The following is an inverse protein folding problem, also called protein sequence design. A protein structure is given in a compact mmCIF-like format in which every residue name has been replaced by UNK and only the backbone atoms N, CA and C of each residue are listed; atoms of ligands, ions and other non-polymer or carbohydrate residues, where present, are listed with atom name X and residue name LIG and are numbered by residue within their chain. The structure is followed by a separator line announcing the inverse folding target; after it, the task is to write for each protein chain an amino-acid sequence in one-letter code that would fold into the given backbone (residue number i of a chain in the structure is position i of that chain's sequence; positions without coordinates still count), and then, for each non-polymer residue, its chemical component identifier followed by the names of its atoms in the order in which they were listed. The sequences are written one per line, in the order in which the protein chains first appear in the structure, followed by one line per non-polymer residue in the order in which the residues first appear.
data_IF_443986027377
#
_entry.id   IF_443986027377
#
_cell.length_a   1.000
_cell.length_b   1.000
_cell.length_c   1.000
_cell.angle_alpha   90.00
_cell.angle_beta   90.00
_cell.angle_gamma   90.00
#
_symmetry.space_group_name_H-M   'P 1'
#
loop_
_entity.id
_entity.type
_entity.pdbx_description
1 polymer ?
#
# COMPACT_ATOMS: atom_id res chain seq x y z
N UNK A 1 -1.64 10.95 -15.83
CA UNK A 1 -2.56 11.75 -16.60
C UNK A 1 -1.36 13.23 -16.06
N UNK A 2 -1.04 13.71 -17.13
CA UNK A 2 -0.43 14.78 -17.42
C UNK A 2 -1.45 16.15 -16.70
N UNK A 3 -1.14 17.50 -16.66
CA UNK A 3 -1.76 18.19 -16.60
C UNK A 3 -3.00 18.67 -17.19
N UNK A 4 -2.87 18.42 -18.85
CA UNK A 4 -3.04 18.44 -20.21
C UNK A 4 -4.46 17.53 -20.56
N UNK A 5 -4.10 16.39 -19.28
CA UNK A 5 -5.21 15.08 -19.68
C UNK A 5 -5.45 15.14 -21.13
N UNK A 6 -4.44 14.66 -21.91
CA UNK A 6 -3.71 13.97 -22.90
C UNK A 6 -3.98 12.46 -23.14
N UNK A 7 -4.44 12.05 -24.11
CA UNK A 7 -4.30 10.34 -24.50
C UNK A 7 -3.07 10.21 -25.41
N UNK A 8 -1.84 9.80 -25.08
CA UNK A 8 -1.41 9.44 -26.16
C UNK A 8 -1.26 8.05 -26.83
N UNK A 9 -1.63 7.65 -28.32
CA UNK A 9 -1.93 6.69 -29.06
C UNK A 9 -0.36 5.79 -29.43
N UNK A 10 -0.16 4.29 -29.58
CA UNK A 10 0.72 4.25 -30.14
C UNK A 10 2.29 4.54 -29.90
N UNK A 11 2.81 4.73 -28.87
CA UNK A 11 3.38 5.16 -28.39
C UNK A 11 4.11 4.02 -27.80
N UNK A 12 5.70 4.22 -27.66
CA UNK A 12 6.42 3.60 -26.56
C UNK A 12 6.81 4.46 -24.85
N UNK A 13 7.22 3.65 -24.60
CA UNK A 13 7.74 3.99 -23.24
C UNK A 13 8.63 3.55 -22.55
N UNK A 14 10.03 4.28 -22.89
CA UNK A 14 11.49 4.34 -22.36
C UNK A 14 11.32 4.06 -20.32
N UNK A 15 11.80 3.29 -19.81
CA UNK A 15 12.06 3.45 -18.54
C UNK A 15 13.23 3.47 -18.25
N UNK A 16 13.97 4.13 -17.70
CA UNK A 16 15.57 4.21 -16.93
C UNK A 16 15.26 4.44 -15.59
N UNK A 17 16.00 3.17 -14.59
CA UNK A 17 16.06 3.29 -13.48
C UNK A 17 14.09 2.93 -13.29
N UNK A 18 14.40 4.66 -12.07
CA UNK A 18 12.75 4.83 -11.72
C UNK A 18 12.02 5.51 -12.15
N UNK A 19 12.38 6.24 -13.21
CA UNK A 19 11.67 6.84 -14.14
C UNK A 19 11.40 7.04 -15.52
N UNK A 20 10.25 7.29 -16.18
CA UNK A 20 9.96 7.74 -17.49
C UNK A 20 11.35 8.46 -17.82
N UNK A 21 12.25 8.12 -19.14
CA UNK A 21 13.08 8.44 -19.61
C UNK A 21 12.85 9.27 -21.27
N UNK A 22 12.04 8.41 -22.13
CA UNK A 22 11.47 8.96 -23.20
C UNK A 22 9.94 8.44 -23.54
N UNK A 23 9.16 9.62 -23.98
CA UNK A 23 7.82 8.56 -25.00
C UNK A 23 8.11 8.85 -26.35
N UNK A 24 8.24 8.19 -27.19
CA UNK A 24 8.05 8.38 -28.71
C UNK A 24 7.75 7.54 -29.11
N UNK A 25 7.34 7.34 -30.71
CA UNK A 25 6.61 6.65 -31.45
C UNK A 25 8.38 5.67 -32.16
N UNK A 26 8.20 4.19 -32.39
CA UNK A 26 9.36 3.58 -32.89
C UNK A 26 10.46 3.26 -32.03
N UNK A 27 10.36 3.20 -30.74
CA UNK A 27 11.90 3.26 -29.89
C UNK A 27 12.47 1.64 -30.33
N UNK A 28 13.93 1.92 -30.56
CA UNK A 28 14.47 0.70 -30.76
C UNK A 28 14.94 -0.36 -29.44
N UNK A 29 14.22 -1.08 -29.58
CA UNK A 29 14.38 -2.44 -28.48
C UNK A 29 16.16 -3.51 -28.40
N UNK A 30 16.47 -2.44 -29.11
CA UNK A 30 18.08 -3.59 -29.05
C UNK A 30 19.22 -2.94 -27.99
N UNK A 31 18.54 -1.99 -27.43
CA UNK A 31 19.30 -1.16 -25.97
C UNK A 31 18.48 -1.94 -24.72
N UNK A 32 17.86 -2.29 -24.99
CA UNK A 32 16.65 -2.05 -23.59
C UNK A 32 16.81 -3.70 -22.67
N UNK A 33 17.17 -3.92 -21.64
CA UNK A 33 17.19 -5.03 -21.16
C UNK A 33 15.75 -5.68 -20.84
N UNK A 34 14.89 -4.96 -20.84
CA UNK A 34 13.55 -5.94 -21.55
C UNK A 34 12.84 -4.84 -21.92
N UNK A 35 12.09 -5.81 -22.41
CA UNK A 35 10.75 -5.70 -23.42
C UNK A 35 9.75 -6.30 -22.98
N UNK A 36 8.77 -5.31 -23.18
CA UNK A 36 6.99 -5.71 -22.58
C UNK A 36 5.82 -5.05 -23.98
N UNK A 37 5.13 -6.54 -24.46
CA UNK A 37 4.68 -5.43 -25.20
C UNK A 37 3.05 -5.43 -24.61
N UNK A 38 3.22 -4.12 -25.00
CA UNK A 38 1.67 -3.67 -24.50
C UNK A 38 0.81 -3.32 -25.87
N UNK A 39 1.07 -4.03 -26.91
CA UNK A 39 -0.08 -3.78 -28.08
C UNK A 39 -1.56 -4.05 -27.51
N UNK A 40 -2.48 -3.40 -27.80
CA UNK A 40 -3.03 -3.20 -27.67
C UNK A 40 -4.03 -3.30 -25.78
N UNK A 41 -3.58 -2.74 -25.30
CA UNK A 41 -3.29 -2.33 -23.62
C UNK A 41 -3.36 -1.07 -23.29
N UNK A 42 -4.04 -0.45 -21.91
CA UNK A 42 -3.92 1.27 -21.67
C UNK A 42 -2.78 0.78 -20.67
N UNK A 43 -1.60 1.71 -20.83
CA UNK A 43 -0.41 1.71 -19.69
C UNK A 43 -1.02 3.22 -18.73
N UNK A 44 -1.02 3.33 -17.90
CA UNK A 44 -1.69 4.49 -16.45
C UNK A 44 -1.24 4.10 -15.15
N UNK A 45 -0.62 5.56 -14.86
CA UNK A 45 0.10 5.60 -13.53
C UNK A 45 -0.30 4.58 -12.36
N UNK A 46 0.45 4.21 -11.66
CA UNK A 46 0.26 2.95 -10.85
C UNK A 46 -1.00 3.93 -9.41
N UNK A 47 -1.83 2.98 -9.08
CA UNK A 47 -2.47 3.90 -8.41
C UNK A 47 -2.24 3.95 -7.01
N UNK A 48 -2.55 5.19 -6.63
CA UNK A 48 -2.15 5.35 -4.74
C UNK A 48 -3.63 5.22 -4.42
N UNK A 49 -3.63 4.53 -3.02
CA UNK A 49 -4.50 4.10 -2.28
C UNK A 49 -4.18 5.18 -0.52
N UNK A 50 -5.23 6.08 -0.79
CA UNK A 50 -4.84 7.23 0.32
C UNK A 50 -5.42 6.46 2.39
N UNK A 51 -6.46 5.46 2.00
CA UNK A 51 -6.99 4.98 3.18
C UNK A 51 -6.45 3.54 3.33
N UNK A 52 -5.99 2.74 3.87
CA UNK A 52 -6.09 1.65 4.43
C UNK A 52 -5.43 1.07 6.41
N UNK A 53 -5.81 0.44 6.61
CA UNK A 53 -5.13 -0.40 7.93
C UNK A 53 -4.60 -1.05 7.59
N UNK A 54 -3.66 -1.77 7.51
CA UNK A 54 -2.42 -2.96 7.02
C UNK A 54 -2.57 -3.68 8.47
N UNK A 55 -2.63 -3.92 9.85
CA UNK A 55 -2.56 -4.76 10.81
C UNK A 55 -4.10 -5.43 10.81
N UNK A 56 -4.94 -4.60 10.43
CA UNK A 56 -6.78 -5.29 10.12
C UNK A 56 -6.43 -6.28 8.62
N UNK A 57 -5.68 -6.66 8.33
CA UNK A 57 -6.03 -7.23 7.28
C UNK A 57 -5.65 -8.96 7.39
N UNK A 58 -5.31 -9.15 8.50
CA UNK A 58 -5.23 -10.61 9.21
C UNK A 58 -7.03 -10.74 9.99
N UNK A 59 -7.16 -9.61 10.34
CA UNK A 59 -8.78 -9.79 11.07
C UNK A 59 -9.74 -9.51 9.86
N UNK A 60 -9.45 -9.27 9.05
CA UNK A 60 -10.81 -8.75 8.01
C UNK A 60 -12.21 -9.69 8.38
N UNK A 61 -11.97 -11.16 8.28
CA UNK A 61 -12.96 -11.76 8.29
C UNK A 61 -13.62 -12.78 9.92
N UNK A 62 -13.62 -12.07 10.87
CA UNK A 62 -13.89 -12.80 12.29
C UNK A 62 -15.37 -12.92 12.08
N UNK A 63 -15.79 -14.03 12.18
CA UNK A 63 -17.16 -13.97 12.64
C UNK A 63 -18.52 -13.67 13.22
N UNK A 64 -17.53 -13.67 14.71
CA UNK A 64 -17.98 -12.72 15.59
C UNK A 64 -18.39 -11.05 15.45
N UNK A 65 -17.79 -10.62 14.40
CA UNK A 65 -18.03 -9.36 14.12
C UNK A 65 -18.44 -8.36 12.30
N UNK A 66 -18.73 -10.30 11.69
CA UNK A 66 -19.35 -9.71 10.69
C UNK A 66 -20.32 -8.71 10.57
N UNK A 67 -21.47 -8.79 11.24
CA UNK A 67 -22.90 -7.98 11.15
C UNK A 67 -22.81 -6.92 12.23
N UNK A 68 -21.42 -6.85 12.85
CA UNK A 68 -21.85 -5.77 13.90
C UNK A 68 -22.00 -4.31 13.41
N UNK A 69 -22.91 -3.54 13.92
CA UNK A 69 -22.46 -2.30 13.90
C UNK A 69 -21.21 -1.50 14.53
N UNK A 70 -20.31 -0.52 13.73
CA UNK A 70 -19.41 0.07 14.36
C UNK A 70 -18.18 -0.40 15.38
N UNK A 71 -19.20 0.34 16.56
CA UNK A 71 -18.73 0.71 17.60
C UNK A 71 -18.57 -0.96 18.44
N UNK A 72 -19.82 -1.49 18.28
CA UNK A 72 -19.65 -3.45 18.40
C UNK A 72 -18.16 -3.91 17.99
N UNK A 73 -18.23 -3.73 16.53
CA UNK A 73 -17.12 -4.21 15.94
C UNK A 73 -15.71 -3.97 16.22
N UNK A 74 -15.77 -2.46 16.74
CA UNK A 74 -14.16 -1.81 17.39
C UNK A 74 -14.27 -2.53 19.16
N UNK A 75 -15.25 -2.44 19.50
CA UNK A 75 -15.09 -2.95 20.87
C UNK A 75 -14.70 -4.29 20.93
N UNK A 76 -14.99 -5.16 19.96
CA UNK A 76 -14.64 -6.54 20.02
C UNK A 76 -13.24 -7.06 19.51
N UNK A 77 -12.94 -6.01 18.57
CA UNK A 77 -11.92 -6.10 17.41
C UNK A 77 -10.55 -5.58 18.45
N UNK A 78 -11.25 -4.26 19.27
CA UNK A 78 -9.43 -4.52 20.12
C UNK A 78 -9.14 -5.50 21.17
N UNK A 79 -10.10 -6.19 21.00
CA UNK A 79 -9.60 -6.97 22.07
C UNK A 79 -8.15 -8.07 21.43
N UNK A 80 -8.92 -8.43 20.38
CA UNK A 80 -8.12 -8.65 19.41
C UNK A 80 -6.66 -8.26 19.29
N UNK A 81 -6.94 -6.99 18.72
CA UNK A 81 -5.59 -5.92 18.70
C UNK A 81 -4.48 -5.63 19.23
N UNK A 82 -5.22 -5.62 20.76
CA UNK A 82 -4.03 -5.37 21.71
C UNK A 82 -3.59 -5.99 22.00
N UNK A 83 -3.59 -7.52 21.43
CA UNK A 83 -2.22 -8.45 21.58
C UNK A 83 -1.31 -8.58 19.97
N UNK A 84 -1.62 -7.59 19.03
CA UNK A 84 -0.54 -7.27 17.88
C UNK A 84 1.04 -7.49 18.65
N UNK A 85 1.57 -8.41 17.75
CA UNK A 85 2.88 -8.47 17.76
C UNK A 85 3.65 -8.20 16.56
N UNK A 86 4.83 -7.41 16.45
CA UNK A 86 5.25 -7.08 15.40
C UNK A 86 5.36 -8.14 14.38
N UNK A 87 5.61 -9.10 14.35
CA UNK A 87 5.27 -10.27 13.27
C UNK A 87 4.06 -10.18 12.97
N UNK A 88 2.93 -9.90 13.41
CA UNK A 88 1.62 -10.05 13.46
C UNK A 88 1.70 -8.93 12.37
N UNK A 89 2.18 -8.01 12.27
CA UNK A 89 1.73 -6.47 11.86
C UNK A 89 2.76 -6.33 10.84
N UNK A 90 3.99 -7.16 10.75
CA UNK A 90 4.62 -7.77 9.55
C UNK A 90 4.18 -8.71 8.76
N UNK A 91 3.51 -9.41 8.90
CA UNK A 91 2.57 -10.40 7.84
C UNK A 91 1.30 -9.62 7.74
N UNK A 92 0.67 -9.11 8.33
CA UNK A 92 -0.56 -8.19 7.89
C UNK A 92 -0.25 -7.47 6.52
N UNK A 93 0.86 -6.04 7.23
CA UNK A 93 1.30 -5.37 6.40
C UNK A 93 1.85 -6.03 4.72
N UNK A 94 2.60 -7.38 4.51
CA UNK A 94 3.20 -7.72 3.64
C UNK A 94 2.20 -8.38 2.78
N UNK A 95 0.75 -8.73 3.27
CA UNK A 95 0.07 -9.28 3.17
C UNK A 95 -1.37 -8.39 2.13
N UNK A 96 -1.42 -7.31 2.65
CA UNK A 96 -1.70 -5.95 2.33
C UNK A 96 -0.99 -5.34 1.14
N UNK A 97 0.15 -4.96 1.21
CA UNK A 97 1.13 -4.64 -0.02
C UNK A 97 0.81 -5.23 -1.29
N UNK A 98 0.91 -6.47 -1.22
CA UNK A 98 0.79 -8.28 -1.90
C UNK A 98 -0.65 -7.70 -2.64
N UNK A 99 -1.54 -7.57 -1.68
CA UNK A 99 -2.88 -7.86 -2.48
C UNK A 99 -3.15 -5.73 -3.24
N UNK A 100 -2.53 -5.12 -2.94
CA UNK A 100 -2.37 -3.73 -3.56
C UNK A 100 -1.65 -3.61 -5.00
N UNK A 101 -0.51 -4.96 -4.62
CA UNK A 101 0.40 -4.39 -6.35
C UNK A 101 -0.10 -5.22 -6.75
N UNK A 102 -0.98 -6.33 -6.90
CA UNK A 102 -1.81 -7.55 -7.42
C UNK A 102 -2.68 -6.48 -8.42
N UNK A 103 -3.50 -5.35 -7.08
CA UNK A 103 -4.66 -4.42 -7.85
C UNK A 103 -4.31 -3.10 -8.88
N UNK A 104 -2.71 -3.49 -9.30
CA UNK A 104 -2.05 -2.03 -9.66
C UNK A 104 -1.89 -0.69 -8.81
N UNK A 105 -2.37 -0.87 -7.59
CA UNK A 105 -1.56 0.13 -6.59
C UNK A 105 -0.27 0.25 -6.22
N UNK A 106 0.75 1.23 -6.20
CA UNK A 106 2.22 1.25 -6.47
C UNK A 106 2.13 2.32 -4.81
N UNK A 107 1.07 3.12 -4.42
CA UNK A 107 1.37 3.52 -3.66
C UNK A 107 0.58 3.54 -2.35
N UNK A 108 0.76 3.84 -1.34
CA UNK A 108 -0.54 3.40 -0.25
C UNK A 108 0.10 4.32 1.46
N UNK A 109 -0.99 4.87 1.89
CA UNK A 109 -0.87 5.31 3.50
C UNK A 109 -1.52 4.14 3.98
N UNK A 110 -1.06 4.63 5.31
CA UNK A 110 -1.78 3.67 6.53
C UNK A 110 -2.48 4.31 7.27
N UNK A 111 -3.09 3.79 8.02
CA UNK A 111 -3.79 4.41 9.16
C UNK A 111 -3.53 3.65 10.54
N UNK A 112 -3.04 3.55 11.10
CA UNK A 112 -2.20 2.75 12.50
C UNK A 112 -2.09 3.73 13.41
N UNK A 113 -3.84 3.43 13.80
CA UNK A 113 -3.92 4.17 15.42
C UNK A 113 -3.44 3.11 16.70
N UNK A 114 -3.23 2.16 16.73
CA UNK A 114 -3.09 1.04 18.02
C UNK A 114 -1.86 1.07 18.00
N UNK A 115 -1.31 1.36 19.65
CA UNK A 115 -0.01 1.16 20.05
C UNK A 115 0.10 0.25 21.36
N UNK A 116 -0.34 -1.47 20.92
CA UNK A 116 0.13 -1.87 22.36
C UNK A 116 1.07 -1.86 23.33
N UNK A 117 1.25 -1.12 24.73
CA UNK A 117 2.03 -1.42 25.50
C UNK A 117 3.16 -1.66 25.47
N UNK A 118 2.74 -3.13 24.72
CA UNK A 118 4.32 -4.16 24.45
C UNK A 118 5.24 -3.74 23.30
N UNK A 119 4.52 -3.35 22.75
CA UNK A 119 5.14 -2.96 21.15
C UNK A 119 5.16 -1.56 20.95
N UNK A 120 4.56 -0.86 21.19
CA UNK A 120 4.69 1.05 21.02
C UNK A 120 4.60 1.35 19.71
N UNK A 121 5.90 2.04 19.41
CA UNK A 121 5.83 2.55 18.08
C UNK A 121 6.21 1.84 17.45
N UNK A 122 6.69 0.99 17.48
CA UNK A 122 8.21 -0.31 16.86
C UNK A 122 7.09 -0.58 16.01
N UNK A 123 5.53 -1.04 15.96
CA UNK A 123 4.58 -1.40 14.77
C UNK A 123 5.06 -0.44 13.63
N UNK A 124 5.12 0.66 13.35
CA UNK A 124 5.55 1.77 12.73
C UNK A 124 6.37 1.05 11.35
N UNK A 125 7.52 1.57 12.89
CA UNK A 125 9.14 0.79 11.84
C UNK A 125 8.74 -0.66 11.08
N UNK A 126 8.13 -1.50 11.92
CA UNK A 126 7.72 -2.41 10.99
C UNK A 126 7.38 -2.70 9.88
N UNK A 127 6.00 -1.66 9.83
CA UNK A 127 5.43 -1.64 8.49
C UNK A 127 5.94 -0.87 7.65
N UNK A 128 7.20 -0.04 7.80
CA UNK A 128 8.18 0.82 7.16
C UNK A 128 9.16 0.34 6.55
N UNK A 129 9.27 -1.16 7.59
CA UNK A 129 10.89 -1.74 7.11
C UNK A 129 10.33 -2.82 5.77
N UNK A 130 8.84 -3.84 6.04
CA UNK A 130 8.43 -4.11 5.19
C UNK A 130 7.73 -3.69 3.52
N UNK A 131 7.43 -2.04 4.10
CA UNK A 131 7.68 -1.78 2.45
C UNK A 131 8.43 -1.54 1.95
N UNK A 132 9.46 -1.12 2.66
CA UNK A 132 11.02 -1.06 1.51
C UNK A 132 11.45 -2.60 1.16
N UNK A 133 11.01 -3.45 2.15
CA UNK A 133 11.87 -4.97 1.48
C UNK A 133 10.62 -5.21 0.51
N UNK A 134 9.78 -4.80 -0.22
CA UNK A 134 8.68 -5.31 -0.85
C UNK A 134 8.96 -3.86 -2.32
N UNK A 135 9.48 -3.12 -2.02
CA UNK A 135 10.36 -1.78 -2.64
C UNK A 135 8.87 -1.18 -3.49
N UNK A 136 7.69 -1.39 -2.20
CA UNK A 136 6.17 -0.50 -2.46
C UNK A 136 6.31 1.02 -1.79
N UNK A 137 5.94 1.67 -2.23
CA UNK A 137 6.02 3.42 -1.89
C UNK A 137 4.82 3.59 -0.72
N UNK A 138 5.45 3.84 0.42
CA UNK A 138 4.77 4.47 1.80
C UNK A 138 5.94 5.15 2.20
N UNK A 139 5.18 5.99 1.56
CA UNK A 139 5.76 7.75 2.01
C UNK A 139 5.68 8.25 4.44
N UNK A 140 6.84 8.35 3.88
CA UNK A 140 7.56 8.35 5.77
C UNK A 140 6.78 9.71 5.98
N UNK A 141 6.14 9.61 6.99
CA UNK A 141 5.12 11.41 7.04
C UNK A 141 3.84 11.49 6.65
N UNK A 142 3.42 10.78 5.97
CA UNK A 142 1.56 10.49 6.34
C UNK A 142 1.88 10.52 7.50
N UNK A 143 1.04 11.20 8.33
CA UNK A 143 0.64 10.86 9.88
C UNK A 143 -0.22 10.03 9.43
N UNK A 144 0.29 8.81 10.04
CA UNK A 144 -0.43 7.77 10.68
C UNK A 144 -1.06 8.83 11.56
N UNK A 145 -3.10 9.14 11.68
CA UNK A 145 -3.68 10.06 12.08
C UNK A 145 -3.81 10.06 13.62
N UNK A 146 -2.61 9.70 14.47
CA UNK A 146 -2.05 9.04 15.68
C UNK A 146 -2.18 10.14 16.90
N UNK A 147 -1.87 11.32 16.29
CA UNK A 147 -1.68 12.40 16.97
C UNK A 147 -3.29 12.91 17.57
N UNK A 148 -4.19 12.10 17.00
CA UNK A 148 -6.19 12.56 17.16
C UNK A 148 -6.98 11.58 17.81
N UNK A 149 -6.07 10.51 17.74
CA UNK A 149 -6.38 9.15 18.69
C UNK A 149 -5.65 8.58 19.16
N UNK A 150 -4.92 8.68 19.93
CA UNK A 150 -4.51 7.92 21.05
C UNK A 150 -5.23 7.23 21.65
N UNK A 151 -5.69 5.81 21.60
CA UNK A 151 -6.71 5.46 22.10
C UNK A 151 -5.22 4.08 22.81
N UNK A 152 -5.01 4.71 24.22
CA UNK A 152 -4.40 3.46 25.15
C UNK A 152 -5.26 2.33 25.38
N UNK A 153 -4.98 1.06 24.95
CA UNK A 153 -5.44 0.51 25.21
C UNK A 153 -4.88 -0.64 26.03
#
# INVERSE_FOLDING_TARGET
MNDSEEELRGVDLLIEGDKIGLISQALKPEKAERVIDATGMVVVPGFVNTHHHFYQTLTRNVPAVQDAPLFEWLLKSYEIWRQLTLEGVELSTRTAILEMMKSGVTTSSDHLYLFPEKTGKALIDAEIQVAKQMGFRFPPGVPCLSELSLIHI
#
